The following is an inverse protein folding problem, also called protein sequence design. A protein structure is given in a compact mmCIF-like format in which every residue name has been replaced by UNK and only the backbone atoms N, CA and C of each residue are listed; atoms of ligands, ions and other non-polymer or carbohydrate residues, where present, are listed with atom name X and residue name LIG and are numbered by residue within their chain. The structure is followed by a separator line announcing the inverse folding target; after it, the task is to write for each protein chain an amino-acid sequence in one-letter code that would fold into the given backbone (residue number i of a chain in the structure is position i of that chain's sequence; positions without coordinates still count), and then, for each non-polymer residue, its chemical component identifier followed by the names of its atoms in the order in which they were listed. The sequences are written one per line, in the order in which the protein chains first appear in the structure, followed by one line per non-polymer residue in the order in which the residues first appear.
data_IF_353731023512
#
_entry.id   IF_353731023512
#
_cell.length_a   1.000
_cell.length_b   1.000
_cell.length_c   1.000
_cell.angle_alpha   90.00
_cell.angle_beta   90.00
_cell.angle_gamma   90.00
#
_symmetry.space_group_name_H-M   'P 1'
#
loop_
_entity.id
_entity.type
_entity.pdbx_description
1 polymer ?
#
# COMPACT_ATOMS: atom_id res chain seq x y z
N UNK A 1 22.73 -28.01 -8.38
CA UNK A 1 21.35 -27.17 -8.49
C UNK A 1 20.67 -27.03 -7.02
N UNK A 2 20.26 -26.18 -6.93
CA UNK A 2 19.29 -26.60 -5.63
C UNK A 2 18.45 -27.26 -6.10
N UNK A 3 17.78 -28.10 -5.12
CA UNK A 3 16.32 -28.88 -5.28
C UNK A 3 15.00 -27.48 -4.84
N UNK A 4 14.22 -27.57 -5.84
CA UNK A 4 13.07 -26.99 -5.58
C UNK A 4 12.00 -27.29 -4.86
N UNK A 5 12.07 -27.18 -3.19
CA UNK A 5 11.10 -27.42 -3.23
C UNK A 5 9.99 -26.28 -2.56
N UNK A 6 9.03 -26.70 -1.83
CA UNK A 6 7.56 -25.96 -0.84
C UNK A 6 8.00 -25.31 -0.29
N UNK A 7 8.10 -24.24 0.29
CA UNK A 7 8.21 -23.49 1.57
C UNK A 7 6.84 -23.13 2.12
N UNK A 8 7.00 -23.37 3.53
CA UNK A 8 5.84 -22.17 4.07
C UNK A 8 5.78 -20.88 4.18
N UNK A 9 5.03 -19.96 3.07
CA UNK A 9 5.35 -18.47 3.54
C UNK A 9 4.20 -17.97 4.39
N UNK A 10 4.29 -17.15 4.74
CA UNK A 10 3.77 -16.56 5.76
C UNK A 10 2.95 -14.99 4.97
N UNK A 11 1.77 -14.70 4.67
CA UNK A 11 1.08 -13.83 3.81
C UNK A 11 0.82 -12.39 4.61
N UNK A 12 1.24 -11.67 4.58
CA UNK A 12 0.25 -10.33 4.83
C UNK A 12 -1.10 -9.79 4.61
N UNK A 13 -1.17 -10.30 3.53
CA UNK A 13 -2.53 -10.34 2.44
C UNK A 13 -2.67 -11.21 1.49
N UNK A 14 -3.50 -11.72 1.25
CA UNK A 14 -3.75 -12.18 -0.38
C UNK A 14 -4.00 -11.76 -1.55
N UNK A 15 -2.86 -11.83 -2.81
CA UNK A 15 -2.71 -10.87 -3.95
C UNK A 15 -4.10 -10.93 -4.24
N UNK A 16 -5.02 -10.19 -4.85
CA UNK A 16 -6.34 -10.58 -5.60
C UNK A 16 -5.68 -10.81 -7.00
N UNK A 17 -6.82 -11.87 -7.65
CA UNK A 17 -6.30 -12.82 -8.80
C UNK A 17 -6.52 -11.81 -10.25
N UNK A 18 -6.94 -10.60 -10.09
CA UNK A 18 -7.04 -9.75 -11.03
C UNK A 18 -5.86 -8.52 -10.96
N UNK A 19 -5.21 -8.42 -10.31
CA UNK A 19 -4.40 -7.91 -10.04
C UNK A 19 -3.03 -8.56 -10.97
N UNK A 20 -1.81 -8.11 -11.33
CA UNK A 20 -0.75 -8.24 -12.32
C UNK A 20 0.36 -8.21 -10.78
N UNK A 21 1.28 -9.11 -11.44
CA UNK A 21 2.57 -8.91 -10.56
C UNK A 21 3.33 -8.40 -11.66
N UNK A 22 4.23 -7.10 -11.00
CA UNK A 22 5.03 -6.36 -11.42
C UNK A 22 6.55 -6.96 -11.28
N UNK A 23 6.85 -7.00 -10.51
CA UNK A 23 8.41 -7.22 -9.41
C UNK A 23 7.90 -7.97 -8.12
N UNK A 24 9.46 -8.91 -8.11
CA UNK A 24 9.36 -9.67 -6.89
C UNK A 24 10.98 -9.51 -6.35
N UNK A 25 10.97 -9.02 -5.19
CA UNK A 25 11.93 -8.88 -4.56
C UNK A 25 12.49 -9.45 -2.98
N UNK A 26 13.86 -10.45 -3.13
CA UNK A 26 13.58 -11.13 -2.57
C UNK A 26 15.07 -10.93 -1.39
N UNK A 27 14.66 -10.38 -0.12
CA UNK A 27 15.77 -10.25 0.55
C UNK A 27 15.98 -10.99 1.60
N UNK A 28 17.61 -11.26 1.93
CA UNK A 28 17.51 -12.14 3.29
C UNK A 28 18.59 -11.22 3.91
N UNK A 29 18.03 -11.73 5.50
CA UNK A 29 18.75 -10.29 6.51
C UNK A 29 18.45 -11.51 7.50
N UNK A 30 19.57 -11.50 8.47
CA UNK A 30 20.05 -12.07 9.98
C UNK A 30 18.78 -13.74 9.28
N UNK A 31 19.58 -14.48 8.60
CA UNK A 31 19.01 -15.20 8.66
C UNK A 31 17.38 -16.15 7.60
N UNK A 32 16.57 -15.11 7.86
CA UNK A 32 15.10 -14.59 7.52
C UNK A 32 15.27 -14.19 5.90
N UNK A 33 14.33 -15.00 5.12
CA UNK A 33 13.83 -14.37 4.23
C UNK A 33 12.66 -13.84 3.61
N UNK A 34 12.73 -12.65 3.07
CA UNK A 34 11.26 -11.55 3.04
C UNK A 34 11.14 -11.43 1.55
N UNK A 35 10.14 -11.60 1.43
CA UNK A 35 9.37 -11.05 -0.46
C UNK A 35 8.58 -10.69 0.11
N UNK A 36 8.76 -9.29 -1.27
CA UNK A 36 8.14 -8.59 -1.54
C UNK A 36 7.64 -8.76 -2.61
N UNK A 37 6.16 -8.43 -3.15
CA UNK A 37 5.65 -8.58 -4.08
C UNK A 37 5.18 -7.35 -4.94
N UNK A 38 5.41 -6.79 -5.70
CA UNK A 38 4.85 -5.48 -6.01
C UNK A 38 3.84 -5.98 -7.41
N UNK A 39 2.89 -5.04 -7.15
CA UNK A 39 1.57 -5.56 -7.86
C UNK A 39 0.60 -4.46 -8.70
N UNK A 40 0.02 -4.73 -9.51
CA UNK A 40 -0.80 -3.18 -10.50
C UNK A 40 -2.07 -3.53 -10.73
N UNK A 41 -2.74 -2.71 -10.98
CA UNK A 41 -4.56 -3.53 -10.90
C UNK A 41 -4.89 -2.03 -11.81
N UNK A 42 -6.19 -2.45 -12.54
CA UNK A 42 -6.91 -1.42 -13.03
C UNK A 42 -8.01 -1.36 -12.21
N UNK A 43 -7.64 0.33 -12.14
CA UNK A 43 -9.14 0.87 -11.14
C UNK A 43 -9.98 1.53 -12.22
N UNK A 44 -11.15 1.20 -12.35
CA UNK A 44 -12.25 2.63 -13.11
C UNK A 44 -12.62 3.79 -11.96
N UNK A 45 -11.93 4.74 -12.35
CA UNK A 45 -12.52 6.14 -11.10
C UNK A 45 -12.90 6.55 -12.07
N UNK A 46 -14.65 6.40 -11.18
CA UNK A 46 -15.65 7.02 -11.58
C UNK A 46 -15.48 8.23 -10.82
N UNK A 47 -15.71 9.51 -11.80
CA UNK A 47 -16.06 11.22 -11.56
C UNK A 47 -16.96 11.40 -10.22
N UNK A 48 -17.07 11.48 -9.42
CA UNK A 48 -17.94 12.02 -8.86
C UNK A 48 -18.45 13.25 -9.44
N UNK A 49 -19.83 13.79 -9.22
CA UNK A 49 -20.18 15.42 -9.37
C UNK A 49 -19.03 16.34 -8.99
N UNK A 50 -19.03 17.45 -9.00
CA UNK A 50 -18.15 18.58 -8.34
C UNK A 50 -19.11 19.00 -7.48
N UNK A 51 -18.48 19.23 -6.34
CA UNK A 51 -19.53 19.85 -4.79
C UNK A 51 -18.25 21.03 -4.40
N UNK A 52 -19.41 21.98 -4.37
CA UNK A 52 -18.76 23.10 -3.87
C UNK A 52 -17.67 23.06 -2.40
N UNK A 53 -17.76 22.03 -2.44
CA UNK A 53 -17.37 21.52 -0.28
C UNK A 53 -15.80 21.04 -0.98
N UNK A 54 -15.01 22.00 -1.10
CA UNK A 54 -13.34 21.76 -0.98
C UNK A 54 -12.34 21.79 0.50
N UNK A 55 -11.70 20.99 0.62
CA UNK A 55 -11.05 20.72 1.43
C UNK A 55 -9.59 20.83 1.27
N UNK A 56 -9.00 22.04 2.05
CA UNK A 56 -7.38 21.99 1.66
C UNK A 56 -6.88 21.12 2.68
N UNK A 57 -5.65 20.38 2.52
CA UNK A 57 -4.89 19.31 3.63
C UNK A 57 -3.20 20.16 3.40
N UNK A 58 -3.21 20.25 4.31
CA UNK A 58 -1.34 20.92 4.99
C UNK A 58 -0.88 19.85 5.94
N UNK A 59 0.81 19.92 5.80
CA UNK A 59 1.32 19.37 6.76
C UNK A 59 1.59 20.12 7.75
N UNK A 60 1.30 19.28 9.01
CA UNK A 60 1.89 19.57 11.11
C UNK A 60 2.58 19.15 11.13
N UNK A 61 3.61 19.75 11.97
CA UNK A 61 4.92 18.51 12.56
C UNK A 61 4.29 18.45 13.56
N UNK A 62 3.27 18.86 14.76
CA UNK A 62 2.89 18.40 15.72
C UNK A 62 1.65 16.48 15.30
N UNK A 63 0.25 17.44 14.64
CA UNK A 63 -0.86 16.06 14.44
C UNK A 63 -0.77 15.32 12.96
N UNK A 64 0.38 15.58 12.34
CA UNK A 64 1.28 14.75 10.85
C UNK A 64 0.12 15.65 9.35
N UNK A 65 -1.05 16.44 10.18
CA UNK A 65 -1.70 17.02 8.82
C UNK A 65 -2.83 17.77 10.10
N UNK A 66 -2.98 19.24 9.07
CA UNK A 66 -4.29 20.12 9.40
C UNK A 66 -5.24 20.31 8.02
N UNK A 67 -6.37 20.08 8.41
CA UNK A 67 -7.30 20.47 7.29
C UNK A 67 -7.90 22.35 7.15
N UNK A 68 -8.37 22.67 6.57
CA UNK A 68 -8.95 23.82 6.09
C UNK A 68 -10.13 24.49 7.32
N UNK A 69 -10.57 23.08 7.39
CA UNK A 69 -11.66 23.03 8.73
C UNK A 69 -11.62 22.98 10.12
N UNK A 70 -9.82 22.83 10.06
CA UNK A 70 -8.79 22.72 11.28
C UNK A 70 -9.57 21.43 12.40
N UNK A 71 -9.64 20.30 11.60
CA UNK A 71 -9.76 19.13 11.88
C UNK A 71 -7.79 18.18 11.62
N UNK A 72 -7.52 18.23 12.34
CA UNK A 72 -6.02 17.34 12.63
C UNK A 72 -6.51 15.74 13.00
N UNK A 73 -5.01 15.32 12.83
CA UNK A 73 -5.00 13.79 12.93
C UNK A 73 -5.76 14.00 15.01
N UNK A 74 -6.59 13.24 15.34
CA UNK A 74 -7.48 13.13 16.80
C UNK A 74 -6.28 11.89 17.13
N UNK A 75 -5.02 12.05 17.30
CA UNK A 75 -4.41 10.85 18.21
C UNK A 75 -4.56 11.35 20.11
#
# INVERSE_FOLDING_TARGET
MPKLKKIKLKYHREIPKDYRIKSVTLTNSNGNYYVSVLTEFEKEIQKMPSSDKVIGLDFSMSELFVSSENQGDDY
#
